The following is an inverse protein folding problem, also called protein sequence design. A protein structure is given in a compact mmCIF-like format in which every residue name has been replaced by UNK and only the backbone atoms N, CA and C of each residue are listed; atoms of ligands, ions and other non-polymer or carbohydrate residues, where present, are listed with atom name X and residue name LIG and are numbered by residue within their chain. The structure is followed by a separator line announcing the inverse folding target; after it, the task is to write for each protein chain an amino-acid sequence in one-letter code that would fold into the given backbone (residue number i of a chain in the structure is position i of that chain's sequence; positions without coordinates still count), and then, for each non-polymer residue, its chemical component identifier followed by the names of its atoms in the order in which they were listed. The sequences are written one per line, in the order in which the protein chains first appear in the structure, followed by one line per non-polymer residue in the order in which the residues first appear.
data_IF_739548580402
#
_entry.id   IF_739548580402
#
_cell.length_a   1.000
_cell.length_b   1.000
_cell.length_c   1.000
_cell.angle_alpha   90.00
_cell.angle_beta   90.00
_cell.angle_gamma   90.00
#
_symmetry.space_group_name_H-M   'P 1'
#
loop_
_entity.id
_entity.type
_entity.pdbx_description
1 polymer ?
#
# COMPACT_ATOMS: atom_id res chain seq x y z
N UNK A 1 37.04 -43.92 51.46
CA UNK A 1 38.64 -43.74 50.74
C UNK A 1 37.64 -42.30 50.39
N UNK A 2 38.35 -41.21 50.81
CA UNK A 2 37.97 -39.76 50.31
C UNK A 2 39.27 -39.30 50.49
N UNK A 3 39.75 -38.27 49.95
CA UNK A 3 40.17 -36.83 50.04
C UNK A 3 39.67 -36.00 49.29
N UNK A 4 38.89 -34.62 50.76
CA UNK A 4 38.96 -33.59 51.19
C UNK A 4 39.49 -32.53 49.62
N UNK A 5 38.51 -31.20 49.36
CA UNK A 5 39.12 -30.57 48.26
C UNK A 5 37.93 -29.39 48.46
N UNK A 6 37.34 -28.78 49.07
CA UNK A 6 36.97 -27.42 49.37
C UNK A 6 37.41 -26.59 49.68
N UNK A 7 37.41 -25.27 48.90
CA UNK A 7 37.27 -24.04 49.15
C UNK A 7 36.20 -22.75 48.28
N UNK A 8 35.21 -22.15 48.60
CA UNK A 8 34.67 -21.66 47.37
C UNK A 8 35.31 -19.97 47.03
N UNK A 9 34.55 -19.62 46.26
CA UNK A 9 35.16 -17.98 45.51
C UNK A 9 33.87 -17.46 45.71
N UNK A 10 33.32 -16.50 46.05
CA UNK A 10 32.72 -15.40 46.19
C UNK A 10 32.64 -14.49 45.35
N UNK A 11 31.89 -13.52 45.16
CA UNK A 11 32.29 -12.15 44.36
C UNK A 11 32.64 -11.88 42.75
N UNK A 12 31.62 -11.15 41.93
CA UNK A 12 30.89 -10.35 41.99
C UNK A 12 30.12 -10.02 40.98
N UNK A 13 28.58 -9.40 41.11
CA UNK A 13 28.15 -9.39 39.74
C UNK A 13 27.99 -7.42 39.77
N UNK A 14 29.25 -7.27 38.60
CA UNK A 14 29.59 -6.31 38.53
C UNK A 14 29.69 -5.91 36.57
N UNK A 15 29.61 -7.11 36.33
CA UNK A 15 29.82 -7.07 34.43
C UNK A 15 28.64 -7.06 33.68
N UNK A 16 27.64 -6.29 34.26
CA UNK A 16 26.63 -6.14 33.00
C UNK A 16 26.07 -4.89 33.22
N UNK A 17 26.75 -3.83 32.51
CA UNK A 17 25.83 -2.36 32.36
C UNK A 17 26.95 -1.70 31.72
N UNK A 18 27.76 -1.82 30.45
CA UNK A 18 29.04 -1.69 30.01
C UNK A 18 28.49 -1.90 28.31
N UNK A 19 27.17 -2.16 28.32
CA UNK A 19 27.02 -2.31 26.51
C UNK A 19 25.81 -1.62 25.98
N UNK A 20 25.10 -0.42 26.88
CA UNK A 20 23.71 -0.05 26.61
C UNK A 20 23.87 1.02 26.02
N UNK A 21 24.93 1.91 26.05
CA UNK A 21 25.23 3.65 26.01
C UNK A 21 25.95 3.85 23.92
N UNK A 22 26.16 2.42 23.35
CA UNK A 22 26.36 2.96 22.34
C UNK A 22 25.73 2.90 20.79
N UNK A 23 24.44 1.88 21.33
CA UNK A 23 23.28 2.22 20.50
C UNK A 23 22.31 2.74 20.04
N UNK A 24 22.61 3.79 21.32
CA UNK A 24 21.50 4.92 20.87
C UNK A 24 22.20 6.53 20.36
N UNK A 25 23.33 6.45 19.82
CA UNK A 25 23.87 7.24 18.86
C UNK A 25 23.75 7.24 17.55
N UNK A 26 23.04 5.80 16.97
CA UNK A 26 23.28 5.46 15.36
C UNK A 26 22.03 6.13 15.13
N UNK A 27 21.10 6.28 15.89
CA UNK A 27 19.50 6.01 15.59
C UNK A 27 19.00 7.19 15.57
N UNK A 28 19.82 8.43 16.01
CA UNK A 28 19.42 9.71 15.84
C UNK A 28 20.12 10.20 14.52
N UNK A 29 20.92 10.03 13.84
CA UNK A 29 21.85 10.27 12.95
C UNK A 29 20.78 9.87 11.48
N UNK A 30 20.05 8.91 11.79
CA UNK A 30 19.10 8.26 10.59
C UNK A 30 17.72 9.32 10.68
N UNK A 31 17.32 9.96 11.67
CA UNK A 31 16.47 10.36 11.82
C UNK A 31 16.32 11.93 11.00
N UNK A 32 17.86 12.31 11.25
CA UNK A 32 18.16 13.64 9.79
C UNK A 32 17.84 13.52 8.44
N UNK A 33 18.38 12.23 7.65
CA UNK A 33 17.49 12.02 6.39
C UNK A 33 16.21 12.05 6.01
N UNK A 34 15.60 11.75 7.42
CA UNK A 34 13.60 11.16 7.06
C UNK A 34 12.91 12.15 7.93
N UNK A 35 13.32 13.47 7.88
CA UNK A 35 12.80 14.64 8.59
C UNK A 35 11.37 14.37 10.01
N UNK A 36 12.05 13.53 10.24
CA UNK A 36 11.26 13.50 11.79
C UNK A 36 12.20 14.06 12.73
N UNK A 37 11.74 15.58 13.28
CA UNK A 37 12.61 16.16 14.74
C UNK A 37 10.85 16.37 15.35
N UNK A 38 11.84 16.26 16.51
CA UNK A 38 10.89 15.96 17.94
C UNK A 38 10.21 17.54 18.55
N UNK A 39 9.94 18.03 17.14
CA UNK A 39 9.04 19.48 17.90
C UNK A 39 8.67 20.19 16.91
N UNK A 40 6.76 20.13 17.11
CA UNK A 40 6.06 21.00 15.98
C UNK A 40 4.62 20.05 16.00
N UNK A 41 3.66 20.30 16.83
CA UNK A 41 3.12 21.31 16.80
C UNK A 41 1.51 20.96 16.25
N UNK A 42 0.68 21.12 16.69
CA UNK A 42 -0.83 21.00 16.13
C UNK A 42 -1.06 22.18 15.61
N UNK A 43 -1.51 21.86 14.30
CA UNK A 43 -1.71 23.20 13.31
C UNK A 43 -2.08 22.57 12.05
N UNK A 44 -3.15 22.40 11.66
CA UNK A 44 -3.60 21.76 10.23
C UNK A 44 -3.32 22.48 8.74
N UNK A 45 -2.17 22.41 8.39
CA UNK A 45 -1.50 22.49 7.30
C UNK A 45 -1.52 21.51 6.13
N UNK A 46 -2.28 21.27 5.16
CA UNK A 46 -2.57 20.16 4.26
C UNK A 46 -0.59 19.77 4.03
N UNK A 47 -0.85 18.55 3.31
CA UNK A 47 0.52 17.49 3.13
C UNK A 47 1.14 18.73 1.89
N UNK A 48 2.47 18.82 2.12
CA UNK A 48 3.01 19.12 0.57
C UNK A 48 2.87 18.42 -0.89
N UNK A 49 3.27 18.50 -1.70
CA UNK A 49 2.82 18.26 -3.02
C UNK A 49 3.77 16.98 -3.09
N UNK A 50 4.80 16.93 -2.85
CA UNK A 50 5.64 15.86 -2.54
C UNK A 50 5.53 14.84 -1.55
N UNK A 51 5.12 15.52 -0.78
CA UNK A 51 4.72 14.23 0.35
C UNK A 51 3.25 13.60 0.33
N UNK A 52 2.17 14.51 -0.33
CA UNK A 52 1.10 13.58 -0.36
C UNK A 52 1.48 12.70 -1.57
N UNK A 53 2.38 13.11 -2.90
CA UNK A 53 2.64 12.03 -3.92
C UNK A 53 3.22 10.73 -2.92
N UNK A 54 4.16 10.96 -2.69
CA UNK A 54 4.89 9.77 -1.69
C UNK A 54 4.01 8.95 -0.81
N UNK A 55 2.82 9.92 -0.46
CA UNK A 55 1.81 8.73 0.94
C UNK A 55 1.07 8.47 -0.33
N UNK A 56 0.27 8.90 -1.29
CA UNK A 56 -0.23 8.50 -2.61
C UNK A 56 -0.10 6.83 -3.11
N UNK A 57 1.48 7.16 -3.58
CA UNK A 57 2.35 5.85 -4.23
C UNK A 57 2.34 4.89 -2.88
N UNK A 58 2.61 5.13 -2.41
CA UNK A 58 2.54 4.02 -1.06
C UNK A 58 1.63 3.45 -0.81
N UNK A 59 0.17 4.13 -0.51
CA UNK A 59 -1.23 3.21 -1.17
C UNK A 59 -1.48 2.35 -2.64
N UNK A 60 -0.77 3.27 -3.44
CA UNK A 60 -0.95 2.46 -4.64
C UNK A 60 0.06 1.29 -4.71
N UNK A 61 0.85 1.00 -4.39
CA UNK A 61 2.25 0.07 -4.18
C UNK A 61 1.07 -1.05 -3.32
N UNK A 62 0.47 -0.55 -2.44
CA UNK A 62 0.05 -1.59 -1.21
C UNK A 62 -1.40 -2.17 -2.19
N UNK A 63 -1.86 -1.43 -2.94
CA UNK A 63 -2.91 -1.98 -3.47
C UNK A 63 -2.62 -3.03 -4.91
N UNK A 64 -1.61 -2.73 -5.48
CA UNK A 64 -0.63 -2.98 -6.66
C UNK A 64 -0.31 -4.77 -6.19
N UNK A 65 0.46 -4.50 -4.78
CA UNK A 65 1.09 -6.18 -4.39
C UNK A 65 -0.37 -6.72 -4.03
N UNK A 66 -1.65 -6.25 -3.49
CA UNK A 66 -2.70 -7.25 -3.32
C UNK A 66 -3.45 -7.78 -4.34
N UNK A 67 -3.60 -6.72 -5.20
CA UNK A 67 -3.77 -7.25 -6.85
C UNK A 67 -3.45 -8.73 -7.64
N UNK A 68 -1.87 -8.39 -7.46
CA UNK A 68 -0.88 -9.37 -8.10
C UNK A 68 -1.33 -10.75 -7.20
N UNK A 69 -1.15 -10.34 -5.88
CA UNK A 69 -1.57 -11.90 -5.13
C UNK A 69 -2.72 -12.64 -5.73
N UNK A 70 -3.72 -11.87 -5.44
CA UNK A 70 -5.00 -12.65 -6.25
C UNK A 70 -5.45 -12.98 -8.06
N UNK A 71 -4.74 -12.15 -8.44
CA UNK A 71 -4.42 -13.10 -9.99
C UNK A 71 -3.73 -13.46 -10.06
N UNK A 72 -2.51 -13.92 -9.37
CA UNK A 72 -1.79 -15.16 -9.89
C UNK A 72 -2.65 -16.55 -10.46
N UNK A 73 -3.62 -17.05 -10.05
CA UNK A 73 -4.77 -17.82 -10.26
C UNK A 73 -5.75 -17.68 -10.62
N UNK A 74 -5.93 -17.65 -11.89
CA UNK A 74 -7.17 -17.07 -12.97
C UNK A 74 -8.55 -18.62 -12.75
N UNK A 75 -9.64 -17.86 -12.39
CA UNK A 75 -10.82 -18.37 -12.05
C UNK A 75 -11.34 -19.61 -12.65
N UNK A 76 -12.01 -20.45 -12.99
CA UNK A 76 -12.15 -21.15 -13.90
C UNK A 76 -13.67 -21.49 -13.32
N UNK A 77 -14.81 -20.30 -12.74
CA UNK A 77 -16.29 -20.86 -12.34
C UNK A 77 -16.45 -19.61 -11.79
N UNK A 78 -17.80 -19.38 -12.47
CA UNK A 78 -18.27 -18.09 -11.81
C UNK A 78 -18.50 -18.02 -10.60
N UNK A 79 -18.59 -18.85 -10.10
CA UNK A 79 -17.86 -18.48 -8.14
C UNK A 79 -16.27 -17.99 -7.70
N UNK A 80 -15.93 -18.65 -8.13
CA UNK A 80 -14.39 -17.96 -8.43
C UNK A 80 -14.59 -16.70 -8.98
N UNK A 81 -14.73 -16.55 -10.03
CA UNK A 81 -14.68 -15.19 -11.13
C UNK A 81 -15.36 -13.79 -10.08
N UNK A 82 -16.85 -14.68 -9.17
CA UNK A 82 -17.27 -13.69 -8.43
C UNK A 82 -16.52 -13.44 -6.78
N UNK A 83 -16.03 -14.42 -6.76
CA UNK A 83 -15.06 -13.96 -5.21
C UNK A 83 -13.81 -13.13 -5.51
N UNK A 84 -13.41 -13.42 -6.67
CA UNK A 84 -12.18 -12.87 -7.30
C UNK A 84 -12.07 -11.20 -7.38
N UNK A 85 -13.14 -11.00 -7.91
CA UNK A 85 -14.18 -9.60 -8.57
C UNK A 85 -14.26 -8.78 -7.17
N UNK A 86 -14.73 -9.52 -6.11
CA UNK A 86 -15.36 -8.70 -5.02
C UNK A 86 -14.35 -8.61 -4.30
N UNK A 87 -12.83 -9.05 -4.08
CA UNK A 87 -11.47 -8.90 -3.76
C UNK A 87 -11.10 -7.74 -4.24
N UNK A 88 -11.51 -7.80 -5.55
CA UNK A 88 -10.86 -6.90 -6.00
C UNK A 88 -11.31 -5.25 -5.95
N UNK A 89 -12.87 -5.36 -5.85
CA UNK A 89 -13.62 -4.15 -5.45
C UNK A 89 -13.45 -3.49 -3.58
N UNK A 90 -12.74 -4.34 -2.82
CA UNK A 90 -12.60 -3.99 -1.58
C UNK A 90 -11.43 -3.48 -1.35
N UNK A 91 -10.20 -3.74 -2.28
CA UNK A 91 -8.96 -3.36 -2.38
C UNK A 91 -8.84 -2.04 -2.91
N UNK A 92 -9.84 -1.61 -4.13
CA UNK A 92 -10.47 -0.21 -4.73
C UNK A 92 -10.83 0.15 -4.05
N UNK A 93 -11.76 -0.12 -3.40
CA UNK A 93 -12.49 1.39 -2.24
C UNK A 93 -11.33 1.19 -1.50
N UNK A 94 -10.61 0.48 -0.79
CA UNK A 94 -9.66 0.88 0.15
C UNK A 94 -8.83 1.97 -0.34
N UNK A 95 -8.06 1.64 -1.25
CA UNK A 95 -7.28 2.20 -1.63
C UNK A 95 -7.69 4.04 -1.78
N UNK A 96 -8.85 4.18 -2.67
CA UNK A 96 -9.67 4.94 -3.42
C UNK A 96 -10.06 5.80 -1.53
N UNK A 97 -10.17 5.34 -0.69
CA UNK A 97 -10.33 6.00 0.46
C UNK A 97 -9.02 6.21 0.95
N UNK A 98 -8.34 5.47 1.49
CA UNK A 98 -7.26 6.05 1.78
C UNK A 98 -6.32 7.38 0.92
N UNK A 99 -6.44 7.27 -0.25
CA UNK A 99 -5.46 8.32 -0.86
C UNK A 99 -6.80 9.64 -0.77
N UNK A 100 -8.00 9.50 -0.52
CA UNK A 100 -9.11 10.66 -0.07
C UNK A 100 -8.60 11.05 1.28
N UNK A 101 -8.05 10.19 2.38
CA UNK A 101 -7.93 10.52 3.45
C UNK A 101 -6.42 11.43 3.54
N UNK A 102 -5.56 11.27 2.25
CA UNK A 102 -4.59 12.20 2.46
C UNK A 102 -4.55 13.87 2.11
N UNK A 103 -4.79 14.87 2.81
CA UNK A 103 -5.09 15.90 2.66
C UNK A 103 -4.33 16.54 2.12
N UNK A 104 -4.67 16.57 0.69
CA UNK A 104 -3.77 16.80 -0.93
C UNK A 104 -4.16 18.70 -0.62
N UNK A 105 -2.74 18.92 -1.24
CA UNK A 105 -2.87 20.48 -1.21
C UNK A 105 -2.97 20.83 -2.50
N UNK A 106 -4.01 21.89 -2.43
CA UNK A 106 -5.15 22.45 -3.11
C UNK A 106 -4.26 22.83 -4.43
N UNK A 107 -3.05 23.13 -4.97
CA UNK A 107 -2.62 22.90 -5.92
C UNK A 107 -2.75 21.55 -7.08
N UNK A 108 -3.24 20.39 -5.99
CA UNK A 108 -3.24 18.88 -5.98
C UNK A 108 -4.90 18.46 -6.54
N UNK A 109 -5.56 19.33 -5.66
CA UNK A 109 -7.02 18.77 -5.86
C UNK A 109 -7.49 18.59 -6.60
N UNK A 110 -7.42 19.54 -8.01
CA UNK A 110 -8.18 19.35 -9.26
C UNK A 110 -7.96 18.25 -9.98
N UNK A 111 -6.56 17.60 -10.09
CA UNK A 111 -5.96 16.82 -10.74
C UNK A 111 -6.66 15.67 -10.11
N UNK A 112 -6.33 15.57 -8.81
CA UNK A 112 -6.66 14.23 -7.71
C UNK A 112 -8.14 13.92 -7.85
N UNK A 113 -9.12 15.04 -7.97
CA UNK A 113 -10.77 14.73 -8.23
C UNK A 113 -10.78 13.87 -9.58
N UNK A 114 -10.42 14.09 -10.77
CA UNK A 114 -10.22 13.61 -12.16
C UNK A 114 -10.14 12.48 -12.06
N UNK A 115 -8.72 11.98 -11.25
CA UNK A 115 -8.23 10.19 -10.64
C UNK A 115 -9.12 9.21 -9.91
N UNK A 116 -9.70 10.05 -8.99
CA UNK A 116 -10.71 9.69 -7.97
C UNK A 116 -12.04 9.06 -8.70
N UNK A 117 -12.83 10.57 -9.33
CA UNK A 117 -13.64 10.04 -10.52
C UNK A 117 -13.76 8.88 -11.83
N UNK A 118 -12.38 8.85 -12.07
CA UNK A 118 -11.92 7.60 -13.34
C UNK A 118 -11.24 5.92 -12.15
N UNK A 119 -11.50 6.57 -10.80
CA UNK A 119 -11.59 5.22 -10.31
C UNK A 119 -12.71 4.66 -10.07
N UNK A 120 -13.46 5.66 -9.29
CA UNK A 120 -14.83 5.01 -8.68
C UNK A 120 -15.68 4.51 -10.04
N UNK A 121 -15.77 5.39 -11.51
CA UNK A 121 -15.77 4.12 -12.76
C UNK A 121 -15.32 3.22 -12.94
N UNK A 122 -14.04 2.97 -12.82
CA UNK A 122 -13.32 1.74 -12.90
C UNK A 122 -14.32 0.77 -11.59
N UNK A 123 -14.50 1.31 -10.43
CA UNK A 123 -15.02 0.07 -9.25
C UNK A 123 -16.50 -0.21 -10.06
N UNK A 124 -17.39 0.87 -10.36
CA UNK A 124 -18.74 1.01 -10.86
C UNK A 124 -18.70 -0.56 -11.88
N UNK A 125 -17.72 -0.38 -13.26
CA UNK A 125 -17.77 -1.58 -13.81
C UNK A 125 -17.27 -3.07 -13.05
N UNK A 126 -15.85 -3.18 -12.18
CA UNK A 126 -15.94 -4.48 -11.09
C UNK A 126 -17.29 -4.98 -10.55
N UNK A 127 -18.11 -4.10 -10.06
CA UNK A 127 -19.21 -3.97 -9.64
C UNK A 127 -20.73 -4.50 -10.97
N UNK A 128 -20.37 -4.33 -11.67
CA UNK A 128 -21.09 -4.95 -12.55
C UNK A 128 -20.75 -6.36 -13.30
N UNK A 129 -19.14 -6.14 -13.30
CA UNK A 129 -18.51 -8.02 -13.28
C UNK A 129 -18.96 -8.86 -12.49
N UNK A 130 -19.31 -8.35 -11.28
CA UNK A 130 -19.44 -9.02 -9.83
C UNK A 130 -21.07 -9.43 -9.89
N UNK A 131 -21.84 -8.39 -10.30
CA UNK A 131 -23.39 -9.05 -10.96
C UNK A 131 -23.30 -9.83 -11.87
N UNK A 132 -22.82 -9.76 -12.86
CA UNK A 132 -22.52 -11.15 -14.17
C UNK A 132 -22.19 -11.89 -13.65
N UNK A 133 -20.94 -12.21 -12.67
CA UNK A 133 -20.45 -13.42 -12.60
C UNK A 133 -21.43 -14.10 -11.43
N UNK A 134 -22.35 -13.61 -10.70
CA UNK A 134 -23.53 -13.96 -9.83
C UNK A 134 -24.60 -14.76 -10.32
N UNK A 135 -24.62 -14.23 -11.07
CA UNK A 135 -25.42 -14.68 -12.52
C UNK A 135 -25.21 -15.63 -13.71
N UNK A 136 -24.08 -15.90 -13.51
CA UNK A 136 -23.55 -16.77 -14.36
C UNK A 136 -23.28 -16.60 -15.63
N UNK A 137 -23.64 -15.12 -16.00
CA UNK A 137 -23.69 -14.44 -17.20
C UNK A 137 -22.39 -13.97 -17.80
N UNK A 138 -21.56 -14.96 -18.80
CA UNK A 138 -20.54 -14.93 -18.85
C UNK A 138 -19.92 -13.34 -19.70
N UNK A 139 -21.10 -13.27 -20.97
CA UNK A 139 -21.08 -12.48 -21.26
C UNK A 139 -20.84 -11.03 -20.80
N UNK A 140 -21.78 -10.62 -20.19
CA UNK A 140 -21.92 -9.65 -19.40
C UNK A 140 -20.84 -9.24 -18.28
N UNK A 141 -19.71 -10.92 -17.72
CA UNK A 141 -18.65 -10.79 -17.42
C UNK A 141 -17.70 -10.32 -18.05
N UNK A 142 -17.25 -10.60 -19.05
CA UNK A 142 -16.54 -10.64 -19.94
C UNK A 142 -16.28 -8.69 -21.00
N UNK A 143 -18.05 -8.41 -20.65
CA UNK A 143 -18.00 -6.53 -20.85
C UNK A 143 -17.74 -5.91 -19.89
N UNK A 144 -17.75 -6.30 -18.77
CA UNK A 144 -17.23 -5.59 -17.52
C UNK A 144 -15.57 -5.35 -17.94
N UNK A 145 -15.13 -6.91 -18.18
CA UNK A 145 -13.76 -6.49 -17.58
C UNK A 145 -13.22 -6.01 -19.00
N UNK A 146 -13.41 -5.97 -20.04
CA UNK A 146 -13.43 -5.49 -21.25
C UNK A 146 -13.54 -3.38 -20.62
N UNK A 147 -14.39 -3.37 -20.02
CA UNK A 147 -14.75 -1.53 -19.89
C UNK A 147 -13.97 -1.40 -19.32
N UNK A 148 -12.96 -2.04 -18.04
CA UNK A 148 -12.34 -1.69 -17.56
C UNK A 148 -10.94 -1.53 -17.60
N UNK A 149 -10.39 -2.24 -18.54
CA UNK A 149 -9.39 -2.53 -19.55
C UNK A 149 -9.14 -0.89 -20.66
N UNK A 150 -10.63 -0.97 -20.82
CA UNK A 150 -10.47 0.13 -21.98
C UNK A 150 -10.61 1.90 -20.97
N UNK A 151 -11.01 1.96 -19.77
CA UNK A 151 -10.74 2.85 -18.69
C UNK A 151 -9.46 2.85 -18.25
N UNK A 152 -8.51 2.19 -18.57
CA UNK A 152 -7.22 1.71 -18.05
C UNK A 152 -5.87 2.92 -18.14
N UNK A 153 -5.65 3.36 -19.73
CA UNK A 153 -4.84 4.11 -19.73
C UNK A 153 -5.53 5.34 -19.58
N UNK A 154 -6.48 6.14 -19.79
CA UNK A 154 -7.06 7.55 -19.11
C UNK A 154 -6.72 7.45 -17.19
N UNK A 155 -6.81 6.62 -16.52
CA UNK A 155 -6.66 6.30 -15.32
C UNK A 155 -5.06 6.29 -15.24
N UNK A 156 -4.49 5.42 -15.83
CA UNK A 156 -2.61 6.19 -15.66
C UNK A 156 -2.42 7.32 -15.93
N UNK A 157 -3.19 7.87 -16.89
CA UNK A 157 -2.92 9.50 -17.42
C UNK A 157 -3.23 10.16 -16.12
N UNK A 158 -4.59 10.20 -15.66
CA UNK A 158 -5.07 11.02 -14.67
C UNK A 158 -4.02 10.94 -13.41
N UNK A 159 -3.20 9.37 -12.94
CA UNK A 159 -2.61 8.88 -11.75
C UNK A 159 -0.92 10.37 -12.14
N UNK A 160 -0.54 10.18 -13.28
CA UNK A 160 0.23 11.33 -13.97
C UNK A 160 -0.18 12.43 -13.17
N UNK A 161 -1.34 13.44 -13.87
CA UNK A 161 -1.27 14.54 -13.82
C UNK A 161 -1.79 14.98 -12.35
N UNK A 162 -1.84 13.85 -11.22
CA UNK A 162 -1.43 14.31 -9.57
C UNK A 162 0.03 14.19 -9.64
N UNK A 163 0.91 13.49 -10.08
CA UNK A 163 2.17 13.12 -10.05
C UNK A 163 2.52 11.64 -9.66
N UNK A 164 1.84 11.12 -8.77
CA UNK A 164 1.86 9.77 -8.66
C UNK A 164 2.68 8.68 -9.67
N UNK A 165 3.85 7.87 -8.98
CA UNK A 165 4.83 7.20 -9.80
C UNK A 165 3.65 5.56 -9.89
N UNK A 166 3.38 5.38 -8.72
CA UNK A 166 3.15 3.98 -8.92
C UNK A 166 1.25 3.79 -8.86
N UNK A 167 0.47 4.69 -8.92
CA UNK A 167 -0.58 4.69 -9.68
C UNK A 167 -0.85 4.91 -11.06
N UNK A 168 0.48 5.29 -11.72
CA UNK A 168 0.39 5.75 -13.22
C UNK A 168 1.06 4.71 -13.55
N UNK A 169 1.53 3.29 -13.37
CA UNK A 169 1.95 1.97 -13.96
C UNK A 169 0.63 0.84 -13.51
N UNK A 170 0.70 -0.19 -14.86
CA UNK A 170 0.03 -1.48 -14.58
C UNK A 170 0.47 -2.35 -13.44
N UNK A 171 -0.78 -2.50 -12.58
CA UNK A 171 -0.41 -3.78 -11.75
C UNK A 171 0.11 -4.99 -12.59
N UNK A 172 1.49 -4.95 -12.79
CA UNK A 172 2.38 -6.20 -13.19
C UNK A 172 2.30 -7.22 -12.01
N UNK A 173 2.67 -8.29 -12.62
CA UNK A 173 3.42 -9.30 -11.47
C UNK A 173 4.85 -8.90 -11.02
N UNK A 174 5.12 -8.84 -10.23
CA UNK A 174 6.40 -8.85 -9.54
C UNK A 174 7.57 -9.49 -10.23
N UNK A 175 7.94 -8.93 -11.49
CA UNK A 175 9.14 -9.99 -12.31
C UNK A 175 10.44 -9.08 -11.05
N UNK A 176 10.28 -10.09 -10.05
CA UNK A 176 11.63 -9.85 -9.02
C UNK A 176 12.93 -10.05 -9.49
N UNK A 177 13.52 -8.92 -10.38
CA UNK A 177 14.51 -9.16 -11.03
C UNK A 177 15.77 -10.68 -10.84
N UNK A 178 15.98 -11.13 -11.81
CA UNK A 178 17.15 -12.08 -11.98
C UNK A 178 18.78 -10.42 -11.91
#
# INVERSE_FOLDING_TARGET
MQPEGRKPGLRNPAVAVLGALALLAVIVALAAAFGLGPFGGGGGTALTKAQFTAKGDQVCKQAHDKFAALQNSPPNSAQGAADLTQNLIEISDNELNQIRALDAPPEVQPALDRYLQSREQGIAELKKGLEAAQNRNARGYADAQAQIAAGQVQRLKLARDVGFSECSRVAVKGVTGQ
#
